data_IF_190433776933
#
_entry.id   IF_190433776933
#
_cell.length_a   1.000
_cell.length_b   1.000
_cell.length_c   1.000
_cell.angle_alpha   90.00
_cell.angle_beta   90.00
_cell.angle_gamma   90.00
#
_symmetry.space_group_name_H-M   'P 1'
#
loop_
_entity.id
_entity.type
_entity.pdbx_description
1 polymer ?
#
# COMPACT_ATOMS: atom_id res chain seq x y z
N UNK A 1 21.90 -16.38 35.87
CA UNK A 1 21.28 -16.43 34.48
C UNK A 1 20.44 -15.76 33.47
N UNK A 2 21.22 -15.55 32.58
CA UNK A 2 21.29 -14.49 31.35
C UNK A 2 19.91 -14.81 31.10
N UNK A 3 19.32 -13.83 30.50
CA UNK A 3 17.95 -13.87 29.82
C UNK A 3 18.23 -13.85 28.17
N UNK A 4 17.80 -14.67 27.81
CA UNK A 4 17.60 -14.96 26.20
C UNK A 4 17.05 -13.26 26.22
N UNK A 5 17.86 -12.18 25.66
CA UNK A 5 17.52 -11.52 24.66
C UNK A 5 17.27 -12.17 23.32
N UNK A 6 16.17 -12.31 23.33
CA UNK A 6 15.61 -12.13 21.70
C UNK A 6 15.93 -11.86 20.41
N UNK A 7 16.89 -11.63 19.79
CA UNK A 7 17.17 -10.80 18.62
C UNK A 7 16.05 -10.00 17.78
N UNK A 8 15.02 -9.25 18.27
CA UNK A 8 14.56 -8.97 17.49
C UNK A 8 14.75 -8.44 15.82
N UNK A 9 14.75 -9.65 14.41
CA UNK A 9 14.58 -9.39 13.32
C UNK A 9 14.70 -8.27 12.64
N UNK A 10 16.01 -7.42 12.64
CA UNK A 10 16.44 -6.29 11.99
C UNK A 10 14.82 -5.85 10.66
N UNK A 11 14.93 -4.57 10.53
CA UNK A 11 13.86 -4.16 9.25
C UNK A 11 14.02 -4.77 7.92
N UNK A 12 15.69 -4.91 7.66
CA UNK A 12 16.15 -5.56 6.46
C UNK A 12 15.89 -7.18 6.30
N UNK A 13 16.00 -7.80 7.55
CA UNK A 13 15.95 -9.39 7.40
C UNK A 13 14.21 -9.56 7.26
N UNK A 14 13.32 -8.83 8.03
CA UNK A 14 12.03 -8.92 7.99
C UNK A 14 11.75 -8.55 6.13
N UNK A 15 12.12 -7.60 5.52
CA UNK A 15 12.53 -7.43 4.55
C UNK A 15 13.12 -8.81 3.11
N UNK A 16 13.74 -9.01 3.47
CA UNK A 16 14.20 -10.31 2.81
C UNK A 16 13.38 -11.52 3.34
N UNK A 17 12.84 -12.08 4.36
CA UNK A 17 11.82 -12.80 4.72
C UNK A 17 10.96 -12.59 3.52
N UNK A 18 9.90 -11.27 3.67
CA UNK A 18 9.19 -11.10 2.91
C UNK A 18 9.16 -11.36 1.70
N UNK A 19 10.63 -10.61 0.99
CA UNK A 19 10.83 -10.51 -0.37
C UNK A 19 10.47 -12.06 -1.00
N UNK A 20 11.99 -12.66 -0.53
CA UNK A 20 11.19 -14.36 -0.68
C UNK A 20 10.10 -15.19 -0.98
N UNK A 21 8.93 -15.06 0.23
CA UNK A 21 8.13 -15.46 -0.15
C UNK A 21 6.92 -14.52 -1.25
N UNK A 22 7.52 -13.19 -1.93
CA UNK A 22 6.66 -12.88 -2.62
C UNK A 22 7.22 -12.78 -4.02
N UNK A 23 8.44 -13.67 -3.90
CA UNK A 23 8.96 -14.49 -5.24
C UNK A 23 8.25 -15.73 -5.70
N UNK A 24 8.17 -16.28 -4.76
CA UNK A 24 7.62 -17.77 -4.42
C UNK A 24 6.25 -17.53 -5.24
N UNK A 25 5.37 -16.71 -4.94
CA UNK A 25 4.15 -16.20 -5.15
C UNK A 25 3.96 -15.58 -6.42
N UNK A 26 4.58 -14.90 -6.68
CA UNK A 26 4.94 -14.46 -8.01
C UNK A 26 4.86 -15.45 -9.03
N UNK A 27 6.14 -16.17 -8.81
CA UNK A 27 6.48 -17.56 -9.39
C UNK A 27 5.31 -18.64 -9.90
N UNK A 28 4.46 -18.75 -8.81
CA UNK A 28 3.42 -19.86 -8.55
C UNK A 28 2.39 -19.25 -9.44
N UNK A 29 1.97 -17.86 -9.14
CA UNK A 29 0.93 -17.21 -10.12
C UNK A 29 1.06 -17.40 -11.41
N UNK A 30 2.31 -17.70 -12.07
CA UNK A 30 2.99 -17.20 -13.13
C UNK A 30 2.57 -18.74 -13.73
N UNK A 31 3.16 -20.02 -12.88
CA UNK A 31 3.11 -21.35 -13.49
C UNK A 31 1.58 -21.68 -13.01
N UNK A 32 0.68 -21.21 -12.55
CA UNK A 32 -0.87 -21.15 -12.29
C UNK A 32 -1.38 -20.69 -14.05
N UNK A 33 -0.96 -19.25 -14.08
CA UNK A 33 -1.47 -19.02 -15.00
C UNK A 33 -1.40 -19.50 -16.63
N UNK A 34 -0.16 -19.48 -16.58
CA UNK A 34 0.75 -20.17 -17.90
C UNK A 34 0.16 -22.20 -17.93
N UNK A 35 -0.58 -22.72 -17.18
CA UNK A 35 -1.63 -24.09 -16.94
C UNK A 35 -2.77 -23.95 -16.86
N UNK A 36 -3.29 -22.47 -16.91
CA UNK A 36 -4.81 -22.35 -16.60
C UNK A 36 -5.47 -22.82 -18.13
N UNK A 37 -7.16 -22.59 -18.39
CA UNK A 37 -7.60 -23.22 -19.64
C UNK A 37 -7.83 -21.93 -19.98
N UNK A 38 -8.17 -21.64 -21.04
CA UNK A 38 -8.88 -20.56 -21.76
C UNK A 38 -10.12 -20.21 -20.94
N UNK A 39 -10.54 -19.57 -20.60
CA UNK A 39 -11.89 -19.28 -20.06
C UNK A 39 -11.57 -19.57 -18.52
N UNK A 40 -10.45 -20.25 -17.49
CA UNK A 40 -10.76 -20.80 -16.51
C UNK A 40 -9.77 -19.81 -15.67
N UNK A 41 -10.56 -18.54 -14.00
CA UNK A 41 -9.18 -18.04 -13.36
C UNK A 41 -8.35 -18.93 -12.80
N UNK A 42 -7.27 -18.39 -12.94
CA UNK A 42 -5.82 -18.62 -12.65
C UNK A 42 -6.10 -18.41 -10.77
N UNK A 43 -5.19 -19.32 -10.11
CA UNK A 43 -5.47 -20.16 -8.63
C UNK A 43 -4.79 -18.52 -7.78
N UNK A 44 -5.57 -18.25 -6.54
CA UNK A 44 -5.86 -17.13 -6.18
C UNK A 44 -4.21 -17.30 -4.91
N UNK A 45 -3.73 -16.33 -5.18
CA UNK A 45 -2.73 -15.32 -4.43
C UNK A 45 -2.82 -15.80 -2.66
N UNK A 46 -2.75 -16.33 -2.18
CA UNK A 46 -3.15 -16.80 -0.52
C UNK A 46 -3.89 -15.94 -0.35
N UNK A 47 -5.16 -15.72 0.18
CA UNK A 47 -6.04 -14.48 0.43
C UNK A 47 -5.33 -14.03 1.77
N UNK A 48 -5.09 -14.77 3.02
CA UNK A 48 -5.16 -14.61 4.23
C UNK A 48 -3.88 -13.72 4.05
N UNK A 49 -2.23 -15.01 4.02
CA UNK A 49 -1.44 -14.78 4.44
C UNK A 49 -0.77 -13.33 3.52
N UNK A 50 -0.93 -13.65 2.29
CA UNK A 50 -0.75 -12.39 1.20
C UNK A 50 -1.32 -11.09 1.65
N UNK A 51 -2.55 -10.90 2.31
CA UNK A 51 -3.02 -10.00 2.99
C UNK A 51 -1.84 -9.82 4.31
N UNK A 52 -1.68 -10.21 4.98
CA UNK A 52 -0.55 -10.27 6.30
C UNK A 52 0.34 -9.47 5.72
N UNK A 53 0.96 -10.16 4.25
CA UNK A 53 2.51 -9.71 3.87
C UNK A 53 2.15 -8.42 3.27
N UNK A 54 1.37 -8.12 2.57
CA UNK A 54 1.17 -6.66 2.16
C UNK A 54 1.23 -5.60 3.21
N UNK A 55 0.50 -6.35 4.38
CA UNK A 55 0.31 -5.06 6.02
C UNK A 55 1.91 -4.83 6.27
N UNK A 56 2.48 -6.00 5.82
CA UNK A 56 4.02 -6.33 6.62
C UNK A 56 4.81 -5.39 5.45
N UNK A 57 4.34 -5.51 4.14
CA UNK A 57 5.33 -4.18 3.14
C UNK A 57 4.83 -2.99 3.69
N UNK A 58 3.66 -2.53 3.95
CA UNK A 58 3.56 -1.23 4.24
C UNK A 58 4.11 -0.86 5.99
N UNK A 59 4.06 -1.61 6.70
CA UNK A 59 4.93 -1.43 7.82
C UNK A 59 6.51 -1.05 7.96
N UNK A 60 7.06 -2.11 7.02
CA UNK A 60 8.08 -1.72 6.69
C UNK A 60 8.83 -0.07 5.90
N UNK A 61 8.07 -0.26 4.96
CA UNK A 61 8.00 0.90 4.47
C UNK A 61 7.97 2.43 4.83
N UNK A 62 7.03 2.21 5.95
CA UNK A 62 7.05 3.29 6.89
C UNK A 62 8.46 3.85 8.10
N UNK A 63 8.76 2.57 8.30
CA UNK A 63 9.74 2.49 9.45
C UNK A 63 11.09 2.26 8.59
N UNK A 64 11.16 2.09 7.14
CA UNK A 64 12.28 1.64 6.07
C UNK A 64 12.86 3.35 5.79
N UNK A 65 14.09 3.43 5.86
CA UNK A 65 15.22 4.57 5.55
C UNK A 65 14.79 4.45 3.51
N UNK A 66 14.96 5.97 2.98
CA UNK A 66 15.18 5.78 1.50
C UNK A 66 15.56 4.67 0.53
N UNK A 67 16.91 4.05 0.86
CA UNK A 67 16.99 2.95 0.39
C UNK A 67 16.21 1.38 0.84
N UNK A 68 15.50 1.18 1.96
CA UNK A 68 14.66 0.32 1.62
C UNK A 68 13.65 0.48 1.14
N UNK A 69 12.81 2.05 1.66
CA UNK A 69 11.67 2.20 0.61
C UNK A 69 11.87 2.03 -0.91
N UNK A 70 12.77 2.55 -0.93
CA UNK A 70 13.24 2.06 -3.17
C UNK A 70 13.04 0.79 -3.30
N UNK A 71 14.01 0.06 -2.31
CA UNK A 71 13.76 -1.51 -2.98
C UNK A 71 12.36 -1.77 -2.84
N UNK A 72 11.47 -1.38 -1.87
CA UNK A 72 10.23 -2.00 -1.71
C UNK A 72 9.51 -1.84 -3.01
N UNK A 73 9.64 -0.55 -3.61
CA UNK A 73 8.84 0.03 -4.60
C UNK A 73 9.58 -0.95 -6.05
N UNK A 74 10.99 -0.69 -5.83
CA UNK A 74 11.20 -1.78 -7.55
C UNK A 74 10.58 -2.79 -7.43
N UNK A 75 10.80 -3.47 -5.92
CA UNK A 75 10.37 -4.72 -5.91
C UNK A 75 8.82 -5.02 -6.32
N UNK A 76 8.18 -4.41 -6.04
CA UNK A 76 6.46 -4.14 -6.39
C UNK A 76 6.21 -3.87 -7.77
N UNK A 77 7.36 -3.18 -8.31
CA UNK A 77 7.25 -3.09 -9.70
C UNK A 77 7.26 -4.57 -10.92
N UNK A 78 8.36 -5.16 -10.15
CA UNK A 78 8.50 -6.35 -10.96
C UNK A 78 7.38 -7.89 -10.64
N UNK A 79 6.70 -7.80 -9.03
CA UNK A 79 5.66 -8.11 -8.76
C UNK A 79 4.17 -7.97 -9.38
N UNK A 80 4.12 -7.99 -10.73
CA UNK A 80 2.53 -7.48 -11.33
C UNK A 80 1.76 -8.18 -11.06
N UNK A 81 1.47 -9.55 -10.49
CA UNK A 81 0.52 -10.18 -10.31
C UNK A 81 0.13 -9.41 -8.72
N UNK A 82 1.08 -9.27 -7.44
CA UNK A 82 0.80 -8.52 -6.27
C UNK A 82 0.57 -7.20 -6.17
N UNK A 83 1.05 -6.50 -7.34
CA UNK A 83 1.15 -4.88 -7.43
C UNK A 83 -0.52 -4.64 -7.52
N UNK A 84 -1.30 -5.29 -8.20
CA UNK A 84 -2.52 -4.51 -8.07
C UNK A 84 -3.19 -5.05 -6.39
N UNK A 85 -2.88 -5.79 -5.75
CA UNK A 85 -3.39 -6.31 -4.98
C UNK A 85 -2.58 -5.29 -3.42
N UNK A 86 -1.53 -4.89 -3.29
CA UNK A 86 -1.13 -3.93 -2.30
C UNK A 86 -2.19 -2.41 -3.04
N UNK A 87 -2.59 -1.60 -4.22
CA UNK A 87 -3.57 -1.21 -4.34
C UNK A 87 -4.55 -1.56 -3.50
N UNK A 88 -4.96 -2.56 -3.74
CA UNK A 88 -6.37 -3.31 -3.18
C UNK A 88 -6.12 -3.46 -1.61
N UNK A 89 -5.00 -3.50 -1.20
CA UNK A 89 -5.60 -2.67 0.61
C UNK A 89 -5.45 -1.90 0.73
N UNK A 90 -5.85 -0.92 0.16
CA UNK A 90 -6.23 0.59 0.63
C UNK A 90 -7.00 0.58 1.24
N UNK A 91 -8.09 -0.34 0.23
CA UNK A 91 -9.52 -0.08 0.74
C UNK A 91 -9.74 -0.85 2.21
N UNK A 92 -9.31 -1.78 2.20
CA UNK A 92 -9.41 -2.69 3.67
C UNK A 92 -8.73 -1.65 4.56
N UNK A 93 -7.66 -1.23 4.59
CA UNK A 93 -7.14 0.09 5.30
C UNK A 93 -8.16 1.20 5.96
N UNK A 94 -8.64 1.58 4.84
CA UNK A 94 -9.76 2.51 4.80
C UNK A 94 -11.03 2.14 5.56
N UNK A 95 -11.14 1.26 5.61
CA UNK A 95 -13.09 0.47 6.24
C UNK A 95 -12.11 0.21 7.60
N UNK A 96 -10.70 -0.44 8.34
CA UNK A 96 -10.12 -0.19 9.52
C UNK A 96 -10.24 0.84 9.89
N UNK A 97 -9.78 2.01 9.31
CA UNK A 97 -9.72 3.80 9.37
C UNK A 97 -11.14 4.32 9.92
N UNK A 98 -11.90 3.71 9.12
CA UNK A 98 -13.54 4.31 9.61
C UNK A 98 -13.96 3.84 10.90
N UNK A 99 -13.29 2.42 10.88
CA UNK A 99 -14.47 1.51 12.30
C UNK A 99 -13.71 2.12 13.37
N UNK A 100 -11.93 2.25 13.66
CA UNK A 100 -11.24 2.41 14.31
C UNK A 100 -11.11 3.77 15.00
N UNK A 101 -11.06 5.22 14.13
CA UNK A 101 -10.29 5.73 13.77
C UNK A 101 -8.87 6.17 14.27
N UNK A 102 -8.64 4.87 14.27
CA UNK A 102 -6.79 5.11 14.62
C UNK A 102 -6.01 5.21 13.46
N UNK A 103 -5.10 6.16 13.53
CA UNK A 103 -4.76 6.93 12.37
C UNK A 103 -2.96 6.41 11.45
N UNK A 104 -3.34 5.46 12.28
CA UNK A 104 -2.39 4.13 11.96
C UNK A 104 -2.85 3.34 10.60
N UNK A 105 -3.97 3.52 10.38
CA UNK A 105 -4.86 2.95 9.20
C UNK A 105 -4.65 3.90 7.84
N UNK A 106 -4.40 5.14 8.13
CA UNK A 106 -4.48 6.01 7.33
C UNK A 106 -2.86 5.83 6.90
N UNK A 107 -2.11 6.20 7.71
CA UNK A 107 -0.53 6.15 7.36
C UNK A 107 -0.57 4.80 6.54
N UNK A 108 -1.14 3.59 6.78
CA UNK A 108 -0.90 2.04 6.46
C UNK A 108 -1.77 2.42 4.59
N UNK A 109 -2.62 3.24 4.95
CA UNK A 109 -3.06 3.20 3.22
C UNK A 109 -2.53 4.14 2.36
N UNK A 110 -1.76 5.55 2.74
CA UNK A 110 -1.25 6.16 2.34
C UNK A 110 0.07 5.53 2.02
N UNK A 111 0.63 4.58 2.52
CA UNK A 111 1.95 3.78 2.28
C UNK A 111 1.68 2.63 1.23
N UNK A 112 0.31 2.05 1.15
CA UNK A 112 -0.20 1.37 0.09
C UNK A 112 -0.18 1.88 -1.41
N UNK A 113 -0.65 2.71 -1.62
CA UNK A 113 -0.38 3.78 -2.62
C UNK A 113 1.32 4.24 -2.60
N UNK A 114 1.66 4.68 -2.04
CA UNK A 114 3.10 5.31 -2.27
C UNK A 114 3.96 3.38 -2.98
N UNK A 115 3.60 2.61 -2.25
CA UNK A 115 4.20 1.06 -2.94
C UNK A 115 3.65 1.07 -4.18
N UNK A 116 2.73 1.14 -4.36
CA UNK A 116 1.95 0.74 -5.75
C UNK A 116 2.39 2.12 -6.99
N UNK A 117 2.60 2.91 -6.53
CA UNK A 117 3.46 4.21 -7.18
C UNK A 117 2.93 4.29 -8.36
N UNK A 118 1.45 4.88 -8.61
CA UNK A 118 0.64 4.83 -10.16
C UNK A 118 0.69 3.96 -10.66
N UNK A 119 0.40 2.71 -10.12
CA UNK A 119 -0.05 1.36 -10.82
C UNK A 119 -0.13 1.36 -12.02
N UNK A 120 -1.31 0.39 -12.22
CA UNK A 120 -1.44 -0.03 -13.45
C UNK A 120 -2.58 1.11 -14.06
N UNK A 121 -3.40 1.77 -13.12
CA UNK A 121 -4.41 2.86 -13.68
C UNK A 121 -4.47 3.60 -12.26
N UNK A 122 -4.38 5.07 -12.90
CA UNK A 122 -3.42 5.92 -11.85
C UNK A 122 -5.08 6.71 -11.44
N UNK A 123 -6.36 6.57 -11.86
CA UNK A 123 -7.32 6.54 -11.51
C UNK A 123 -7.68 5.83 -10.83
N UNK A 124 -7.54 4.32 -10.31
CA UNK A 124 -7.92 3.93 -8.70
C UNK A 124 -7.14 4.31 -7.72
N UNK A 125 -5.67 5.11 -8.18
CA UNK A 125 -5.25 5.67 -6.89
C UNK A 125 -6.04 7.23 -6.34
N UNK A 126 -6.47 7.86 -7.37
CA UNK A 126 -7.68 9.45 -6.92
C UNK A 126 -8.73 8.33 -6.25
N UNK A 127 -9.12 7.75 -6.92
CA UNK A 127 -10.49 6.51 -5.82
C UNK A 127 -9.71 6.43 -4.43
N UNK A 128 -9.08 5.72 -4.20
CA UNK A 128 -8.38 5.47 -2.72
C UNK A 128 -7.91 6.34 -1.86
N UNK A 129 -7.26 7.25 -2.83
CA UNK A 129 -6.96 8.38 -1.91
C UNK A 129 -7.98 9.14 -1.24
N UNK A 130 -9.45 9.06 -2.26
CA UNK A 130 -10.34 9.88 -1.83
C UNK A 130 -11.20 9.24 -0.49
N UNK A 131 -11.43 7.70 -0.46
CA UNK A 131 -11.85 7.02 0.26
C UNK A 131 -11.21 7.39 1.32
N UNK A 132 -9.54 6.99 1.53
CA UNK A 132 -8.88 7.39 2.87
C UNK A 132 -9.04 8.44 3.50
N UNK A 133 -9.31 9.91 2.62
CA UNK A 133 -9.54 11.56 2.99
C UNK A 133 -10.75 11.43 3.60
N UNK A 134 -12.02 10.68 3.14
CA UNK A 134 -13.19 10.76 3.41
C UNK A 134 -13.71 10.09 4.64
N UNK A 135 -12.70 8.81 5.04
CA UNK A 135 -12.92 8.05 6.40
C UNK A 135 -11.68 9.06 7.35
N UNK A 136 -11.06 9.59 6.89
CA UNK A 136 -9.88 10.43 7.98
C UNK A 136 -10.53 11.63 8.56
N UNK A 137 -11.57 12.22 7.58
CA UNK A 137 -12.50 13.76 7.72
C UNK A 137 -13.33 12.90 9.23
N UNK A 138 -14.11 12.06 8.62
CA UNK A 138 -15.35 11.16 9.33
C UNK A 138 -14.94 10.78 10.84
N UNK A 139 -13.28 10.23 10.82
CA UNK A 139 -12.73 10.28 12.44
C UNK A 139 -12.41 11.59 13.22
N UNK A 140 -12.68 12.83 12.29
CA UNK A 140 -12.34 14.05 13.08
C UNK A 140 -10.78 14.29 12.59
N UNK A 141 -10.17 13.80 11.70
CA UNK A 141 -8.81 13.91 11.39
C UNK A 141 -8.54 14.83 10.66
N UNK A 142 -7.66 15.51 10.51
CA UNK A 142 -6.92 16.65 9.71
C UNK A 142 -6.41 15.88 8.08
N UNK A 143 -6.62 15.46 7.57
CA UNK A 143 -5.74 14.53 6.67
C UNK A 143 -4.73 15.13 5.76
N UNK A 144 -4.54 16.23 5.64
CA UNK A 144 -3.67 17.33 4.84
C UNK A 144 -2.30 16.72 5.43
N UNK A 145 -1.94 16.98 6.45
CA UNK A 145 -0.43 16.68 7.16
C UNK A 145 -0.04 14.96 7.11
N UNK A 146 -1.28 14.34 7.16
CA UNK A 146 -0.80 12.50 6.45
C UNK A 146 -0.04 12.57 4.97
N UNK A 147 -1.25 13.23 4.34
CA UNK A 147 -0.81 13.29 2.95
C UNK A 147 0.44 13.97 2.65
N UNK A 148 1.39 14.96 3.37
CA UNK A 148 2.34 15.80 2.87
C UNK A 148 3.43 14.75 3.74
N UNK A 149 3.51 13.93 4.95
CA UNK A 149 3.75 13.08 5.61
C UNK A 149 4.75 11.68 4.25
N UNK A 150 3.30 11.56 3.44
CA UNK A 150 3.05 10.21 2.83
C UNK A 150 3.39 11.09 1.56
N UNK A 151 4.02 11.74 1.31
CA UNK A 151 4.31 12.58 0.01
C UNK A 151 5.99 12.32 -0.25
N UNK A 152 6.50 13.13 1.08
CA UNK A 152 8.10 13.47 1.69
C UNK A 152 8.55 11.90 1.78
N UNK A 153 8.13 10.72 2.21
CA UNK A 153 8.47 9.24 1.97
C UNK A 153 8.15 8.98 0.86
N UNK A 154 7.16 9.48 0.13
CA UNK A 154 7.31 9.17 -1.48
C UNK A 154 8.21 9.17 -2.48
N UNK A 155 9.02 8.52 -3.21
CA UNK A 155 10.18 8.92 -4.21
C UNK A 155 9.53 9.52 -4.83
N UNK A 156 10.38 10.90 -5.21
CA UNK A 156 10.18 11.99 -6.81
C UNK A 156 10.50 11.56 -8.03
N UNK A 157 10.54 10.39 -8.51
CA UNK A 157 10.58 9.32 -9.43
C UNK A 157 9.40 8.85 -9.78
N UNK A 158 8.53 9.57 -9.55
CA UNK A 158 6.90 9.13 -10.09
C UNK A 158 6.04 10.88 -10.07
N UNK A 159 4.82 10.51 -10.26
CA UNK A 159 4.08 11.75 -10.14
C UNK A 159 3.65 11.61 -8.98
N UNK A 160 3.64 10.47 -8.25
CA UNK A 160 2.98 10.48 -6.92
C UNK A 160 2.86 11.33 -5.94
N UNK A 161 4.41 12.08 -5.81
CA UNK A 161 4.55 13.00 -4.79
C UNK A 161 3.54 14.26 -5.30
N UNK A 162 3.67 14.16 -6.22
CA UNK A 162 2.68 15.46 -6.94
C UNK A 162 1.43 15.08 -6.61
N UNK A 163 0.89 13.99 -6.70
CA UNK A 163 -0.40 13.62 -6.74
C UNK A 163 -1.04 13.76 -5.21
N UNK A 164 0.12 13.27 -4.06
CA UNK A 164 -0.53 13.44 -2.59
C UNK A 164 -0.82 15.34 -2.46
N UNK A 165 0.62 15.73 -2.80
CA UNK A 165 0.82 17.00 -2.18
C UNK A 165 -0.64 18.01 -2.75
N UNK A 166 -1.26 17.52 -4.24
CA UNK A 166 -2.04 18.07 -4.95
C UNK A 166 -3.33 17.73 -4.87
N UNK A 167 -3.60 16.48 -3.93
CA UNK A 167 -5.05 15.73 -4.11
C UNK A 167 -6.13 16.99 -4.33
N UNK A 168 -6.15 17.63 -2.90
CA UNK A 168 -7.06 18.74 -2.64
C UNK A 168 -7.00 19.57 -3.78
N UNK A 169 -6.28 20.05 -4.61
CA UNK A 169 -6.62 20.89 -5.94
C UNK A 169 -7.14 19.65 -7.17
N UNK A 170 -7.35 18.39 -6.96
CA UNK A 170 -7.25 18.15 -7.93
C UNK A 170 -8.65 18.02 -8.63
N UNK A 171 -9.35 18.01 -9.93
CA UNK A 171 -10.72 18.05 -10.41
C UNK A 171 -11.29 16.87 -9.54
N UNK A 172 -10.87 15.36 -9.32
CA UNK A 172 -11.43 14.20 -8.58
C UNK A 172 -11.78 14.83 -7.46
N UNK A 173 -11.02 15.63 -6.67
CA UNK A 173 -11.43 15.61 -5.28
C UNK A 173 -12.96 16.89 -5.65
N UNK A 174 -12.64 18.03 -6.07
CA UNK A 174 -13.51 18.86 -5.96
C UNK A 174 -14.96 18.13 -6.33
N UNK A 175 -15.15 17.33 -7.83
CA UNK A 175 -16.28 16.70 -7.93
C UNK A 175 -16.50 15.48 -7.15
N UNK A 176 -15.73 14.70 -6.39
CA UNK A 176 -15.98 13.33 -5.80
C UNK A 176 -16.04 13.63 -4.69
N UNK A 177 -14.82 14.24 -3.65
CA UNK A 177 -14.74 14.15 -2.20
C UNK A 177 -15.30 15.19 -1.46
N UNK A 178 -14.79 16.19 -2.26
CA UNK A 178 -15.39 17.92 -1.56
C UNK A 178 -16.95 17.60 -1.13
N UNK A 179 -17.99 17.33 -2.09
CA UNK A 179 -19.58 17.52 -1.90
C UNK A 179 -19.52 15.90 -0.59
N UNK A 180 -18.88 15.10 -0.05
CA UNK A 180 -19.36 14.51 0.90
C UNK A 180 -18.72 15.32 2.08
N UNK A 181 -17.87 15.91 2.37
CA UNK A 181 -17.23 16.34 3.17
C UNK A 181 -18.53 16.93 4.22
N UNK A 182 -19.75 17.75 3.64
CA UNK A 182 -20.51 18.58 4.34
C UNK A 182 -21.79 17.66 4.95
#
# INVERSE_FOLDING_TARGET
MAGRSGEEASTGDLWQGLKIRMDDRQATYRRSWLRSKPGEPARTLGGKELASDLSLACRLYLRGEETLRREIRDAFSEWTAVRGRMLAKTWTFAEELADTCDDRWLRLGLAAISIDDNGTDFRDTYVALGDLYLCAVRCGMEPVPYFEEAAEISSGVSNLEQTLLGFERSAYFGEAVAPRLR
#
